data_IF_705978520543
#
_entry.id   IF_705978520543
#
_cell.length_a   1.000
_cell.length_b   1.000
_cell.length_c   1.000
_cell.angle_alpha   90.00
_cell.angle_beta   90.00
_cell.angle_gamma   90.00
#
_symmetry.space_group_name_H-M   'P 1'
#
loop_
_entity.id
_entity.type
_entity.pdbx_description
1 polymer ?
#
# COMPACT_ATOMS: atom_id res chain seq x y z
N UNK A 1 -10.27 10.32 4.83
CA UNK A 1 -12.06 10.35 4.89
C UNK A 1 -12.41 10.03 3.45
N UNK A 2 -11.59 11.16 2.26
CA UNK A 2 -11.43 11.65 0.92
C UNK A 2 -11.81 10.25 -0.11
N UNK A 3 -10.67 9.82 0.16
CA UNK A 3 -10.58 8.48 -0.34
C UNK A 3 -11.41 7.16 -0.37
N UNK A 4 -11.76 7.12 0.71
CA UNK A 4 -12.67 6.23 1.27
C UNK A 4 -14.29 6.28 0.40
N UNK A 5 -14.59 7.64 0.99
CA UNK A 5 -15.75 8.03 -0.33
C UNK A 5 -15.83 7.85 -1.45
N UNK A 6 -14.36 8.20 -1.97
CA UNK A 6 -14.31 8.05 -3.56
C UNK A 6 -14.12 6.15 -3.97
N UNK A 7 -13.80 5.58 -3.25
CA UNK A 7 -13.95 4.44 -3.13
C UNK A 7 -14.91 3.59 -3.31
N UNK A 8 -16.11 4.01 -2.39
CA UNK A 8 -17.34 3.73 -2.32
C UNK A 8 -18.17 4.26 -3.29
N UNK A 9 -17.39 5.41 -4.06
CA UNK A 9 -18.29 6.17 -5.58
C UNK A 9 -17.91 5.73 -6.56
N UNK A 10 -16.90 4.45 -6.48
CA UNK A 10 -16.29 3.79 -7.28
C UNK A 10 -14.65 4.44 -8.22
N UNK A 11 -14.21 4.97 -7.82
CA UNK A 11 -12.85 5.81 -8.20
C UNK A 11 -11.92 5.12 -7.40
N UNK A 12 -10.34 5.58 -7.98
CA UNK A 12 -9.43 4.65 -7.42
C UNK A 12 -9.20 5.92 -6.60
N UNK A 13 -8.53 5.38 -5.12
CA UNK A 13 -7.73 6.00 -4.42
C UNK A 13 -6.83 6.79 -5.10
N UNK A 14 -6.61 8.06 -4.52
CA UNK A 14 -5.07 8.33 -4.48
C UNK A 14 -3.76 8.15 -3.57
N UNK A 15 -3.96 7.90 -2.55
CA UNK A 15 -3.47 7.29 -1.26
C UNK A 15 -2.66 5.52 -1.94
N UNK A 16 -1.65 5.26 -1.74
CA UNK A 16 -1.56 4.12 -2.50
C UNK A 16 -1.42 2.90 -1.72
N UNK A 17 -1.63 3.50 -0.15
CA UNK A 17 -2.03 2.55 1.00
C UNK A 17 -3.27 1.89 0.96
N UNK A 18 -4.34 2.69 0.17
CA UNK A 18 -5.70 1.94 0.12
C UNK A 18 -5.88 1.35 -1.64
N UNK A 19 -4.96 1.56 -2.04
CA UNK A 19 -4.62 0.41 -3.34
C UNK A 19 -4.54 -0.87 -3.58
N UNK A 20 -3.93 -1.38 -2.17
CA UNK A 20 -3.57 -2.67 -2.16
C UNK A 20 -2.59 -3.17 -2.67
N UNK A 21 -1.57 -2.51 -3.44
CA UNK A 21 -0.70 -2.63 -4.37
C UNK A 21 0.06 -1.55 -4.05
N UNK A 22 1.54 -1.46 -3.77
CA UNK A 22 2.86 -0.55 -4.36
C UNK A 22 2.63 -0.07 -5.82
N UNK A 23 2.72 1.18 -5.87
CA UNK A 23 2.77 1.91 -7.19
C UNK A 23 4.47 1.83 -6.96
N UNK A 24 4.50 2.42 -8.33
CA UNK A 24 6.32 2.39 -9.15
C UNK A 24 6.48 3.92 -8.51
N UNK A 25 7.27 3.71 -7.60
CA UNK A 25 7.89 5.45 -7.01
C UNK A 25 8.96 5.66 -7.06
N UNK A 26 9.73 6.56 -7.24
CA UNK A 26 10.87 6.76 -6.65
C UNK A 26 11.24 7.98 -5.44
N UNK A 27 11.81 7.46 -4.78
CA UNK A 27 12.55 8.55 -3.70
C UNK A 27 13.99 9.03 -3.94
N UNK A 28 14.09 10.38 -4.14
CA UNK A 28 15.41 10.50 -4.70
C UNK A 28 16.43 10.98 -3.16
N UNK A 29 17.31 10.62 -2.57
CA UNK A 29 18.03 11.53 -1.96
C UNK A 29 18.65 12.74 -2.34
N UNK A 30 19.30 13.67 -1.75
CA UNK A 30 20.20 14.75 -2.41
C UNK A 30 21.24 13.96 -2.71
N UNK A 31 21.78 13.03 -2.19
CA UNK A 31 23.27 11.91 -3.36
C UNK A 31 22.89 11.52 -4.47
N UNK A 32 21.61 12.08 -4.75
CA UNK A 32 21.03 10.87 -6.00
C UNK A 32 20.22 9.25 -6.01
N UNK A 33 20.67 8.62 -4.41
CA UNK A 33 20.65 7.79 -4.42
C UNK A 33 18.77 7.61 -4.14
N UNK A 34 18.54 6.54 -5.03
CA UNK A 34 17.32 6.06 -5.09
C UNK A 34 16.40 5.34 -4.48
N UNK A 35 14.93 5.20 -3.95
CA UNK A 35 14.32 4.29 -3.18
C UNK A 35 13.09 3.66 -3.61
N UNK A 36 12.23 2.65 -2.99
CA UNK A 36 11.29 2.46 -4.15
C UNK A 36 9.88 3.39 -3.50
N UNK A 37 10.09 3.52 -2.32
CA UNK A 37 9.09 4.46 -1.68
C UNK A 37 9.99 5.06 -0.11
N UNK A 38 9.21 6.73 -0.30
CA UNK A 38 10.09 6.81 0.65
C UNK A 38 9.35 6.86 2.29
N UNK A 39 8.80 6.10 2.65
CA UNK A 39 9.08 4.87 3.85
C UNK A 39 10.08 3.69 3.47
N UNK A 40 10.75 3.95 2.89
CA UNK A 40 11.47 2.66 2.36
C UNK A 40 13.13 2.94 2.25
N UNK A 41 13.77 4.69 2.87
CA UNK A 41 14.82 4.83 2.62
C UNK A 41 16.07 4.28 3.59
N UNK A 42 15.79 3.11 3.14
CA UNK A 42 16.75 2.02 3.99
C UNK A 42 18.04 1.20 2.67
N UNK A 43 18.85 0.94 3.52
CA UNK A 43 19.89 0.79 2.71
C UNK A 43 19.71 -0.70 2.10
N UNK A 44 19.19 -1.07 2.61
CA UNK A 44 18.21 -2.57 2.10
C UNK A 44 17.43 -2.23 0.87
N UNK A 45 17.12 -1.77 0.85
CA UNK A 45 15.88 -1.25 -0.76
C UNK A 45 16.61 0.13 -1.57
N UNK A 46 17.88 0.09 -1.48
CA UNK A 46 18.36 1.31 -2.61
C UNK A 46 18.56 0.39 -3.93
N UNK A 47 17.92 1.57 -4.41
CA UNK A 47 17.38 0.86 -6.36
C UNK A 47 19.21 0.92 -7.01
N UNK A 48 19.59 2.22 -6.74
CA UNK A 48 20.50 2.40 -7.67
C UNK A 48 20.96 3.99 -6.98
N UNK A 49 21.51 4.93 -8.16
CA UNK A 49 21.81 6.37 -8.30
C UNK A 49 21.31 6.98 -9.38
N UNK A 50 21.12 8.16 -9.11
CA UNK A 50 20.41 8.46 -10.58
C UNK A 50 21.98 9.09 -11.32
N UNK A 51 22.45 9.57 -10.74
CA UNK A 51 24.01 10.11 -11.05
C UNK A 51 24.96 9.16 -12.11
N UNK A 52 24.74 7.63 -11.54
CA UNK A 52 25.53 6.85 -11.99
C UNK A 52 24.59 5.51 -12.86
N UNK A 53 23.21 5.61 -12.46
CA UNK A 53 22.63 4.15 -13.21
C UNK A 53 21.10 5.08 -13.82
N UNK A 54 20.98 4.26 -14.84
CA UNK A 54 20.01 4.16 -15.84
C UNK A 54 18.36 4.32 -15.12
N UNK A 55 17.45 4.61 -15.83
CA UNK A 55 16.27 4.53 -15.13
C UNK A 55 15.69 2.84 -15.09
N UNK A 56 16.23 1.81 -16.23
CA UNK A 56 15.81 0.46 -16.50
C UNK A 56 16.72 -0.64 -15.61
N UNK A 57 17.71 0.35 -15.09
CA UNK A 57 18.54 -0.42 -14.00
C UNK A 57 18.33 -0.36 -12.65
N UNK A 58 17.15 0.99 -12.16
CA UNK A 58 16.70 1.24 -11.28
C UNK A 58 15.40 -0.13 -11.14
N UNK A 59 15.07 0.15 -12.03
CA UNK A 59 13.41 -0.66 -12.57
C UNK A 59 13.58 -2.22 -12.40
N UNK A 60 14.78 -3.15 -13.04
CA UNK A 60 15.16 -3.72 -12.65
C UNK A 60 15.39 -4.52 -11.45
N UNK A 61 15.92 -3.24 -10.37
CA UNK A 61 16.51 -3.59 -9.12
C UNK A 61 15.01 -3.88 -8.33
N UNK A 62 13.91 -2.74 -8.40
CA UNK A 62 12.67 -2.96 -7.60
C UNK A 62 12.45 -4.32 -8.10
N UNK A 63 12.62 -4.94 -9.21
CA UNK A 63 11.85 -6.28 -9.48
C UNK A 63 12.52 -7.19 -8.59
N UNK A 64 14.03 -6.98 -8.74
CA UNK A 64 14.26 -8.40 -8.53
C UNK A 64 14.23 -8.24 -7.08
N UNK A 65 14.03 -6.98 -6.01
CA UNK A 65 13.82 -7.31 -4.37
C UNK A 65 12.35 -7.02 -4.34
N UNK A 66 11.50 -7.54 -5.45
CA UNK A 66 10.24 -7.88 -4.97
C UNK A 66 9.38 -7.07 -4.82
N UNK A 67 9.55 -5.91 -4.38
CA UNK A 67 9.28 -4.82 -3.69
C UNK A 67 7.33 -4.65 -3.63
N UNK A 68 6.96 -4.63 -4.78
CA UNK A 68 5.82 -4.69 -5.37
C UNK A 68 5.37 -6.13 -5.31
N UNK A 69 5.67 -7.08 -5.81
CA UNK A 69 5.19 -7.91 -5.41
C UNK A 69 5.02 -8.64 -3.90
N UNK A 70 5.81 -7.97 -3.12
CA UNK A 70 5.59 -8.23 -1.90
C UNK A 70 4.29 -7.63 -1.72
N UNK A 71 3.76 -6.53 -1.70
CA UNK A 71 2.74 -6.07 -1.57
C UNK A 71 1.61 -6.71 -1.52
N UNK A 72 1.43 -7.53 -2.84
CA UNK A 72 0.16 -8.46 -3.04
C UNK A 72 0.31 -9.72 -1.79
N UNK A 73 1.19 -9.84 -1.25
CA UNK A 73 1.00 -10.97 -0.28
C UNK A 73 0.46 -11.19 0.80
N UNK A 74 -1.00 -11.05 1.19
CA UNK A 74 -2.06 -11.21 1.91
C UNK A 74 -3.01 -12.18 2.29
N UNK A 75 -2.90 -12.49 3.75
CA UNK A 75 -3.25 -13.31 4.52
C UNK A 75 -4.99 -14.14 3.95
N UNK A 76 -5.31 -14.76 3.98
CA UNK A 76 -6.79 -15.32 3.50
C UNK A 76 -7.83 -14.78 4.08
N UNK A 77 -7.25 -14.54 5.50
CA UNK A 77 -8.03 -13.98 6.63
C UNK A 77 -8.58 -11.94 5.93
N UNK A 78 -7.85 -11.78 5.19
CA UNK A 78 -7.82 -10.49 4.33
C UNK A 78 -8.47 -10.39 3.39
N UNK A 79 -8.46 -11.13 2.64
CA UNK A 79 -9.27 -11.74 0.97
C UNK A 79 -10.71 -11.76 1.59
N UNK A 80 -11.17 -12.64 2.22
CA UNK A 80 -12.36 -13.01 3.33
C UNK A 80 -13.34 -11.88 4.03
N UNK A 81 -12.11 -10.67 4.04
CA UNK A 81 -12.94 -9.79 5.25
C UNK A 81 -13.59 -8.78 4.58
N UNK A 82 -14.80 -8.25 5.64
CA UNK A 82 -15.95 -7.49 4.63
C UNK A 82 -15.75 -6.52 4.64
N UNK A 83 -14.41 -6.02 4.75
CA UNK A 83 -13.83 -4.92 4.70
C UNK A 83 -12.94 -4.55 3.68
N UNK A 84 -12.80 -5.81 3.44
CA UNK A 84 -11.38 -5.85 2.09
C UNK A 84 -11.74 -4.64 0.93
N UNK A 85 -12.44 -4.63 0.48
CA UNK A 85 -13.14 -3.61 -0.89
C UNK A 85 -12.53 -2.60 -0.60
N UNK A 86 -12.64 -1.72 0.68
CA UNK A 86 -12.20 -0.23 1.16
C UNK A 86 -10.70 -0.40 1.98
N UNK A 87 -10.73 -1.29 2.85
CA UNK A 87 -9.13 -1.25 3.50
C UNK A 87 -8.08 -2.04 2.01
N UNK A 88 -8.18 -2.89 1.92
CA UNK A 88 -7.27 -3.59 1.07
C UNK A 88 -5.82 -3.87 1.28
N UNK A 89 -5.75 -3.98 3.01
CA UNK A 89 -4.88 -4.70 3.43
C UNK A 89 -3.72 -3.70 3.92
N UNK A 90 -4.27 -1.93 3.57
CA UNK A 90 -3.32 -0.88 3.97
C UNK A 90 -2.15 -0.66 3.31
N UNK A 91 -1.32 -0.17 4.19
CA UNK A 91 0.22 0.28 3.57
C UNK A 91 1.18 -0.85 3.93
N UNK A 92 1.90 -2.01 3.26
CA UNK A 92 2.61 -2.99 3.60
C UNK A 92 3.76 -2.64 4.84
N UNK A 93 4.16 -1.15 4.81
CA UNK A 93 5.32 -0.83 5.84
C UNK A 93 4.65 -1.23 7.41
N UNK A 94 2.80 -1.38 7.19
CA UNK A 94 2.35 -1.55 8.33
C UNK A 94 1.70 -2.78 8.78
N UNK A 95 2.39 -3.60 7.84
CA UNK A 95 2.14 -5.40 8.16
C UNK A 95 3.29 -5.81 8.15
N UNK A 96 2.82 -7.21 9.00
CA UNK A 96 3.83 -7.69 9.72
C UNK A 96 3.82 -9.38 8.77
N UNK A 97 4.92 -9.98 8.89
CA UNK A 97 4.74 -11.28 8.08
C UNK A 97 4.69 -12.13 9.06
N UNK A 98 3.83 -12.88 8.44
CA UNK A 98 3.57 -14.42 9.40
C UNK A 98 4.15 -15.30 8.86
N UNK A 99 5.51 -15.21 9.16
CA UNK A 99 6.57 -16.36 9.40
C UNK A 99 6.27 -18.12 8.66
N UNK A 100 4.77 -18.66 9.51
CA UNK A 100 4.40 -19.97 8.79
C UNK A 100 4.04 -19.88 7.24
N UNK A 101 3.26 -19.23 6.99
CA UNK A 101 2.43 -18.68 5.65
C UNK A 101 3.09 -17.83 4.70
N UNK A 102 4.35 -17.28 4.87
CA UNK A 102 4.68 -16.64 4.27
C UNK A 102 3.63 -14.97 3.78
N UNK A 103 2.82 -14.81 4.20
CA UNK A 103 1.73 -13.87 4.05
C UNK A 103 1.81 -12.49 5.22
N UNK A 104 1.32 -12.01 4.63
CA UNK A 104 1.28 -10.43 5.85
C UNK A 104 -0.06 -10.02 6.12
N UNK A 105 -0.15 -9.51 7.26
CA UNK A 105 -1.55 -8.98 7.81
C UNK A 105 -0.89 -7.44 8.72
N UNK A 106 -1.81 -6.25 8.04
CA UNK A 106 -1.83 -5.22 8.79
C UNK A 106 -1.75 -5.20 10.48
N UNK A 107 -0.31 -4.29 10.71
CA UNK A 107 -0.68 -4.50 12.36
C UNK A 107 -2.00 -4.07 13.38
N UNK A 108 -2.76 -2.89 12.36
CA UNK A 108 -3.53 -2.09 12.49
C UNK A 108 -4.87 -2.77 12.53
N UNK A 109 -4.85 -4.06 12.17
CA UNK A 109 -6.16 -4.37 11.43
C UNK A 109 -7.67 -4.70 12.03
N UNK A 110 -7.32 -4.80 13.63
CA UNK A 110 -8.30 -4.48 14.39
C UNK A 110 -9.12 -2.87 14.25
N UNK A 111 -8.02 -2.23 14.73
CA UNK A 111 -8.27 -0.50 14.11
C UNK A 111 -8.98 -0.25 13.30
N UNK A 112 -8.65 -0.74 12.21
CA UNK A 112 -9.42 -0.47 10.68
C UNK A 112 -10.75 -1.12 10.70
N UNK A 113 -11.14 -2.23 11.36
CA UNK A 113 -12.66 -2.87 11.60
C UNK A 113 -13.06 -1.78 12.81
N UNK A 114 -12.98 -1.48 13.72
CA UNK A 114 -13.35 -0.52 14.42
C UNK A 114 -13.98 0.46 13.98
N UNK A 115 -12.90 1.15 13.12
CA UNK A 115 -13.26 2.73 12.36
C UNK A 115 -14.59 2.40 11.10
N UNK A 116 -14.43 1.18 10.72
CA UNK A 116 -14.98 0.65 9.42
C UNK A 116 -16.67 0.42 10.45
N UNK A 117 -16.52 -0.17 11.16
CA UNK A 117 -17.86 -0.31 12.06
C UNK A 117 -18.84 0.62 12.64
N UNK A 118 -17.88 1.79 12.99
CA UNK A 118 -18.35 3.09 13.35
C UNK A 118 -18.55 4.20 12.30
N UNK A 119 -17.33 3.76 11.48
CA UNK A 119 -17.66 5.39 10.18
C UNK A 119 -18.26 4.72 8.47
N UNK A 120 -18.63 3.74 8.43
CA UNK A 120 -19.00 3.25 7.21
C UNK A 120 -20.26 3.28 6.76
N UNK A 121 -21.34 3.25 7.49
CA UNK A 121 -22.61 3.31 7.31
C UNK A 121 -22.77 5.49 6.95
N UNK A 122 -22.37 6.09 7.53
CA UNK A 122 -22.27 7.48 7.18
C UNK A 122 -21.38 7.74 5.83
N UNK A 123 -20.43 6.84 5.54
CA UNK A 123 -19.52 7.48 4.57
C UNK A 123 -20.21 7.02 3.33
N UNK A 124 -21.29 6.03 3.31
CA UNK A 124 -21.95 5.35 2.49
C UNK A 124 -23.26 6.13 2.02
N UNK A 125 -23.94 7.30 3.57
CA UNK A 125 -24.65 8.47 3.04
C UNK A 125 -24.09 9.20 2.05
N UNK A 126 -22.83 9.93 2.70
CA UNK A 126 -22.25 10.70 2.20
C UNK A 126 -21.86 10.52 0.57
N UNK A 127 -21.20 9.10 0.50
CA UNK A 127 -21.43 9.08 -0.91
C UNK A 127 -22.39 8.92 -2.25
N UNK A 128 -23.36 8.86 -1.51
CA UNK A 128 -24.94 8.49 -2.53
C UNK A 128 -25.17 9.90 -2.05
N UNK A 129 -25.46 11.03 -1.61
CA UNK A 129 -25.86 12.23 -1.68
C UNK A 129 -24.77 13.09 -2.72
N UNK A 130 -23.11 12.39 -3.06
CA UNK A 130 -22.47 12.81 -3.79
C UNK A 130 -22.65 12.83 -5.21
N UNK A 131 -23.47 11.82 -5.42
CA UNK A 131 -23.88 11.03 -6.88
C UNK A 131 -24.96 11.95 -7.68
#
# INVERSE_FOLDING_TARGET
FENYIGILMGYRPEACDQCGICNIQNAVEADGSVYPCDFYVLDEYKLGNFNTDQLDTIDRKRIEIGFIERSKKLKKSCLSCPYFSICRGGCQRNRDLDMASGLYENYFCESYKMFFDACLPLMKEVAAAAQ
#
